data_IF_209327737429
#
_entry.id   IF_209327737429
#
_cell.length_a   1.000
_cell.length_b   1.000
_cell.length_c   1.000
_cell.angle_alpha   90.00
_cell.angle_beta   90.00
_cell.angle_gamma   90.00
#
_symmetry.space_group_name_H-M   'P 1'
#
loop_
_entity.id
_entity.type
_entity.pdbx_description
1 polymer ?
#
# COMPACT_ATOMS: atom_id res chain seq x y z
N UNK A 1 -52.99 -56.37 30.03
CA UNK A 1 -52.13 -55.46 30.88
C UNK A 1 -52.64 -53.75 29.80
N UNK A 2 -53.13 -53.13 29.96
CA UNK A 2 -52.94 -51.54 29.81
C UNK A 2 -51.76 -50.75 29.19
N UNK A 3 -51.33 -50.89 28.18
CA UNK A 3 -49.65 -50.39 28.02
C UNK A 3 -50.26 -48.51 27.89
N UNK A 4 -49.35 -48.03 29.18
CA UNK A 4 -49.97 -46.47 28.99
C UNK A 4 -48.91 -46.25 28.05
N UNK A 5 -48.84 -45.65 27.58
CA UNK A 5 -47.54 -44.41 26.47
C UNK A 5 -47.52 -43.01 27.45
N UNK A 6 -46.34 -42.26 27.18
CA UNK A 6 -46.24 -40.91 27.27
C UNK A 6 -45.14 -40.41 26.23
N UNK A 7 -45.49 -39.87 25.61
CA UNK A 7 -44.74 -38.94 24.62
C UNK A 7 -43.98 -37.92 25.12
N UNK A 8 -43.20 -37.39 25.31
CA UNK A 8 -42.28 -36.11 25.57
C UNK A 8 -41.07 -35.70 24.77
N UNK A 9 -42.03 -34.36 24.15
CA UNK A 9 -41.20 -33.59 23.56
C UNK A 9 -39.70 -32.99 24.28
N UNK A 10 -38.36 -33.57 23.45
CA UNK A 10 -37.33 -32.13 23.91
C UNK A 10 -37.38 -31.18 23.00
N UNK A 11 -36.63 -29.97 24.25
CA UNK A 11 -36.59 -29.18 23.69
C UNK A 11 -35.82 -28.82 21.79
N UNK A 12 -36.07 -28.13 21.12
CA UNK A 12 -35.34 -27.79 19.86
C UNK A 12 -34.69 -26.23 20.20
N UNK A 13 -33.33 -26.35 20.68
CA UNK A 13 -32.58 -25.62 20.84
C UNK A 13 -31.67 -24.73 19.47
N UNK A 14 -31.85 -23.53 19.32
CA UNK A 14 -31.39 -22.92 17.98
C UNK A 14 -29.97 -23.36 17.86
N UNK A 15 -29.68 -23.75 16.66
CA UNK A 15 -28.04 -23.71 16.18
C UNK A 15 -27.64 -25.25 17.41
N UNK A 16 -28.28 -25.80 18.02
CA UNK A 16 -27.54 -27.23 18.38
C UNK A 16 -28.74 -28.10 18.07
N UNK A 17 -27.77 -29.52 17.83
CA UNK A 17 -28.39 -30.76 17.50
C UNK A 17 -28.45 -31.44 18.59
N UNK A 18 -29.73 -32.52 18.86
CA UNK A 18 -30.25 -33.53 19.98
C UNK A 18 -29.11 -34.79 19.58
N UNK A 19 -27.93 -34.60 20.66
CA UNK A 19 -26.95 -36.32 20.22
C UNK A 19 -27.43 -37.23 21.11
N UNK A 20 -28.03 -37.55 21.41
CA UNK A 20 -28.35 -38.91 22.21
C UNK A 20 -29.34 -38.44 23.17
N UNK A 21 -30.59 -39.10 23.85
CA UNK A 21 -31.59 -39.05 24.32
C UNK A 21 -31.60 -40.40 25.16
N UNK A 22 -31.49 -40.68 26.69
CA UNK A 22 -31.53 -41.99 27.18
C UNK A 22 -32.51 -41.23 28.58
N UNK A 23 -33.52 -42.80 28.99
CA UNK A 23 -34.32 -42.56 30.00
C UNK A 23 -33.61 -43.66 31.05
N UNK A 24 -33.55 -42.81 32.31
CA UNK A 24 -33.28 -42.83 33.88
C UNK A 24 -34.62 -43.71 34.22
N UNK A 25 -34.80 -44.73 33.99
CA UNK A 25 -36.04 -45.82 34.33
C UNK A 25 -36.16 -45.56 36.42
N UNK A 26 -35.34 -45.76 37.06
CA UNK A 26 -35.38 -45.59 38.30
C UNK A 26 -35.42 -44.40 38.88
N UNK A 27 -35.26 -42.90 38.02
CA UNK A 27 -35.12 -41.89 38.24
C UNK A 27 -36.58 -41.11 37.81
N UNK A 28 -37.22 -42.03 37.03
CA UNK A 28 -38.55 -41.41 35.85
C UNK A 28 -37.95 -39.98 35.22
N UNK A 29 -36.64 -39.71 34.59
CA UNK A 29 -36.46 -38.62 34.32
C UNK A 29 -36.09 -39.05 32.37
N UNK A 30 -36.07 -38.52 32.11
CA UNK A 30 -35.11 -38.13 30.15
C UNK A 30 -34.02 -37.39 30.49
N UNK A 31 -32.77 -38.04 29.92
CA UNK A 31 -31.74 -37.22 29.89
C UNK A 31 -31.08 -37.11 28.52
N UNK A 32 -31.18 -35.74 27.83
CA UNK A 32 -30.81 -35.19 26.65
C UNK A 32 -29.50 -34.61 26.48
N UNK A 33 -28.88 -35.30 25.75
CA UNK A 33 -27.37 -35.08 25.57
C UNK A 33 -27.60 -33.54 24.32
N UNK A 34 -26.92 -32.58 23.93
CA UNK A 34 -27.16 -31.80 23.14
C UNK A 34 -25.48 -30.90 22.71
N UNK A 35 -25.62 -31.01 21.57
CA UNK A 35 -23.95 -30.63 21.22
C UNK A 35 -24.00 -30.04 20.03
N UNK A 36 -23.00 -28.86 19.78
CA UNK A 36 -22.65 -28.71 18.23
C UNK A 36 -21.97 -29.29 17.39
N UNK A 37 -22.20 -29.38 16.23
CA UNK A 37 -20.94 -29.67 15.11
C UNK A 37 -19.84 -29.57 15.24
N UNK A 38 -18.79 -29.85 16.16
CA UNK A 38 -17.53 -30.02 16.18
C UNK A 38 -17.37 -30.48 14.92
N UNK A 39 -17.71 -29.99 13.69
CA UNK A 39 -16.62 -30.88 12.78
C UNK A 39 -17.04 -30.08 11.20
N UNK A 40 -17.40 -28.52 11.16
CA UNK A 40 -17.37 -28.46 9.79
C UNK A 40 -15.70 -28.18 9.72
N UNK A 41 -15.29 -29.16 9.15
CA UNK A 41 -13.88 -29.18 8.60
C UNK A 41 -14.06 -28.83 7.18
N UNK A 42 -13.88 -27.51 6.84
CA UNK A 42 -14.31 -27.04 5.59
C UNK A 42 -13.20 -27.80 4.63
N UNK A 43 -13.90 -28.49 3.53
CA UNK A 43 -13.22 -29.59 2.84
C UNK A 43 -12.59 -28.25 1.64
N UNK A 44 -11.39 -27.58 1.78
CA UNK A 44 -10.19 -26.80 1.23
C UNK A 44 -9.58 -27.13 -0.22
N UNK A 45 -9.29 -26.54 -1.14
CA UNK A 45 -8.89 -26.89 -2.71
C UNK A 45 -7.64 -26.11 -2.90
N UNK A 46 -6.76 -26.18 -3.43
CA UNK A 46 -5.75 -24.96 -3.89
C UNK A 46 -6.53 -24.41 -4.72
N UNK A 47 -5.86 -23.08 -4.61
CA UNK A 47 -6.63 -21.89 -5.30
C UNK A 47 -7.95 -21.37 -4.88
N UNK A 48 -8.52 -21.79 -3.43
CA UNK A 48 -9.73 -21.24 -3.02
C UNK A 48 -9.02 -19.95 -1.70
N UNK A 49 -10.28 -19.32 -2.12
CA UNK A 49 -10.10 -18.29 -1.12
C UNK A 49 -10.61 -18.09 0.06
N UNK A 50 -9.87 -17.94 1.10
CA UNK A 50 -9.64 -17.95 2.54
C UNK A 50 -10.23 -16.56 3.50
N UNK A 51 -11.25 -16.35 4.06
CA UNK A 51 -11.02 -15.24 4.99
C UNK A 51 -10.68 -15.45 6.75
N UNK A 52 -9.75 -14.83 6.78
CA UNK A 52 -9.86 -14.92 8.43
C UNK A 52 -10.78 -14.62 9.22
N UNK A 53 -11.70 -15.56 10.11
CA UNK A 53 -12.51 -15.19 11.11
C UNK A 53 -12.51 -14.17 11.99
N UNK A 54 -10.69 -13.95 12.57
CA UNK A 54 -10.44 -12.75 13.51
C UNK A 54 -10.32 -11.13 12.85
N UNK A 55 -10.16 -11.96 11.76
CA UNK A 55 -9.66 -10.65 10.79
C UNK A 55 -10.53 -10.45 9.44
N UNK A 56 -11.93 -10.08 9.09
CA UNK A 56 -12.28 -9.94 7.92
C UNK A 56 -11.78 -8.87 6.64
N UNK A 57 -10.35 -8.17 6.84
CA UNK A 57 -10.09 -7.64 6.01
C UNK A 57 -8.76 -8.61 5.50
N UNK A 58 -8.40 -9.43 5.89
CA UNK A 58 -7.37 -10.55 5.50
C UNK A 58 -8.19 -11.74 5.11
N UNK A 59 -7.80 -11.71 3.32
CA UNK A 59 -8.36 -13.11 2.66
C UNK A 59 -6.96 -13.48 2.12
N UNK A 60 -6.64 -14.72 1.61
CA UNK A 60 -5.65 -15.53 1.23
C UNK A 60 -6.18 -16.46 0.27
N UNK A 61 -4.97 -16.63 -0.43
CA UNK A 61 -5.48 -17.79 -1.90
C UNK A 61 -4.69 -18.85 -1.05
N UNK A 62 -5.77 -20.06 -1.02
CA UNK A 62 -4.86 -21.58 -0.37
C UNK A 62 -3.91 -22.14 -1.43
N UNK A 63 -2.67 -22.59 -0.68
CA UNK A 63 -2.07 -23.64 -1.58
C UNK A 63 -1.90 -24.70 -1.01
N UNK A 64 -1.81 -25.49 0.11
CA UNK A 64 -1.93 -26.57 0.00
C UNK A 64 -2.34 -26.74 1.81
N UNK A 65 -2.37 -27.65 2.30
CA UNK A 65 -2.48 -28.55 3.63
C UNK A 65 -1.22 -29.02 3.89
N UNK A 66 -0.78 -28.74 5.21
CA UNK A 66 0.45 -28.88 5.26
C UNK A 66 0.53 -29.95 6.58
N UNK A 67 1.13 -29.56 7.79
CA UNK A 67 1.32 -30.53 9.02
C UNK A 67 0.76 -30.28 10.00
N UNK A 68 0.36 -30.70 10.97
CA UNK A 68 -0.22 -30.47 12.27
C UNK A 68 0.29 -30.39 13.21
N UNK A 69 -0.35 -28.97 13.79
CA UNK A 69 0.69 -28.58 14.66
C UNK A 69 -0.17 -28.69 16.16
N UNK A 70 0.50 -28.89 17.09
CA UNK A 70 -0.01 -28.91 18.54
C UNK A 70 -1.52 -29.66 18.34
N UNK A 71 -1.58 -30.59 17.43
CA UNK A 71 -3.23 -31.12 17.48
C UNK A 71 -4.12 -30.03 16.07
N UNK A 72 -3.85 -29.44 15.95
CA UNK A 72 -4.73 -28.07 14.73
C UNK A 72 -3.87 -28.51 13.38
N UNK A 73 -5.04 -28.55 12.39
CA UNK A 73 -4.60 -28.53 11.51
C UNK A 73 -4.13 -27.03 10.29
N UNK A 74 -2.93 -27.55 9.92
CA UNK A 74 -2.87 -26.49 8.89
C UNK A 74 -2.51 -26.20 7.68
N UNK A 75 -2.21 -25.10 7.38
CA UNK A 75 -2.24 -25.19 5.84
C UNK A 75 -1.02 -23.43 5.44
N UNK A 76 -0.59 -23.77 3.67
CA UNK A 76 0.31 -22.99 3.36
C UNK A 76 -0.77 -21.91 2.67
N UNK A 77 -0.20 -20.94 2.41
CA UNK A 77 -1.02 -19.89 1.48
C UNK A 77 -0.37 -19.74 0.46
N UNK A 78 -1.18 -19.48 -1.02
CA UNK A 78 -0.18 -19.04 -2.25
C UNK A 78 -0.37 -17.54 -2.43
N UNK A 79 -1.41 -17.05 -1.58
CA UNK A 79 -1.02 -15.33 -1.53
C UNK A 79 -1.92 -14.47 -0.63
N UNK A 80 -1.68 -13.61 -0.22
CA UNK A 80 -2.33 -12.85 1.27
C UNK A 80 -1.71 -11.21 0.45
N UNK A 81 -2.68 -10.49 1.23
CA UNK A 81 -2.46 -8.84 0.75
C UNK A 81 -1.60 -8.32 1.57
N UNK A 82 -0.23 -7.66 1.22
CA UNK A 82 0.58 -7.35 1.93
C UNK A 82 -0.04 -6.28 2.89
N UNK A 83 0.39 -6.69 4.14
CA UNK A 83 0.09 -5.56 5.24
C UNK A 83 0.95 -4.23 5.44
N UNK A 84 0.21 -2.91 5.47
CA UNK A 84 0.94 -2.28 6.30
C UNK A 84 1.20 -1.87 7.80
N UNK A 85 2.71 -2.39 7.74
CA UNK A 85 3.54 -2.01 9.37
C UNK A 85 4.11 -1.07 10.15
N UNK A 86 4.09 0.02 10.49
CA UNK A 86 5.00 1.03 11.00
C UNK A 86 5.05 1.65 9.34
N UNK A 87 4.48 1.98 8.57
CA UNK A 87 4.26 2.09 7.07
C UNK A 87 4.52 1.66 5.68
N UNK A 88 5.09 0.37 6.58
CA UNK A 88 5.52 -0.48 5.63
C UNK A 88 5.19 -1.41 4.87
N UNK A 89 5.31 -1.79 3.39
CA UNK A 89 4.18 -2.76 3.13
C UNK A 89 5.37 -3.90 3.72
N UNK A 90 4.59 -4.83 4.15
CA UNK A 90 5.35 -6.28 4.85
C UNK A 90 4.09 -7.72 4.53
N UNK A 91 4.95 -8.48 3.79
CA UNK A 91 4.48 -9.31 2.74
C UNK A 91 4.66 -11.13 4.28
N UNK A 92 3.58 -11.44 4.24
CA UNK A 92 3.87 -13.01 4.81
C UNK A 92 4.57 -14.01 4.15
N UNK A 93 6.05 -14.72 4.75
CA UNK A 93 6.85 -15.03 4.58
C UNK A 93 6.48 -16.50 3.99
N UNK A 94 7.25 -16.87 3.18
CA UNK A 94 6.62 -17.97 2.00
C UNK A 94 6.63 -19.26 3.30
N UNK A 95 5.64 -19.90 3.48
CA UNK A 95 5.70 -21.02 3.96
C UNK A 95 5.36 -21.05 5.80
N UNK A 96 4.56 -19.64 5.87
CA UNK A 96 3.60 -19.79 6.96
C UNK A 96 3.02 -20.57 6.99
N UNK A 97 2.37 -20.81 8.37
CA UNK A 97 1.75 -21.54 8.55
C UNK A 97 0.42 -20.99 8.89
N UNK A 98 -0.87 -21.72 9.05
CA UNK A 98 -2.10 -20.91 9.34
C UNK A 98 -3.33 -21.88 9.93
N UNK A 99 -3.68 -22.02 10.97
CA UNK A 99 -4.53 -23.00 10.96
C UNK A 99 -5.76 -22.97 10.35
N UNK A 100 -5.97 -24.21 10.40
CA UNK A 100 -7.65 -23.98 8.86
C UNK A 100 -8.98 -23.77 9.78
N UNK A 101 -8.73 -23.86 11.12
CA UNK A 101 -9.98 -23.25 12.36
C UNK A 101 -10.29 -21.80 12.18
N UNK A 102 -9.04 -21.19 12.05
CA UNK A 102 -9.14 -19.43 12.19
C UNK A 102 -9.67 -18.97 10.64
N UNK A 103 -10.39 -19.31 9.78
CA UNK A 103 -10.96 -19.32 8.14
C UNK A 103 -11.94 -19.72 7.99
N UNK A 104 -12.63 -18.91 6.94
CA UNK A 104 -13.91 -19.34 6.30
C UNK A 104 -13.67 -19.21 4.94
N UNK A 105 -14.87 -20.03 3.58
CA UNK A 105 -14.64 -19.18 2.78
C UNK A 105 -14.75 -18.08 2.28
N UNK A 106 -14.29 -17.24 1.59
CA UNK A 106 -14.57 -15.64 1.08
C UNK A 106 -15.82 -15.62 0.71
N UNK A 107 -16.43 -14.44 0.82
CA UNK A 107 -17.58 -13.73 0.01
C UNK A 107 -17.36 -13.95 -1.40
N UNK A 108 -18.10 -13.31 -2.71
CA UNK A 108 -17.66 -12.98 -4.09
C UNK A 108 -17.19 -11.98 -3.65
N UNK A 109 -18.03 -10.75 -2.87
CA UNK A 109 -17.28 -9.41 -2.56
C UNK A 109 -15.51 -9.69 -2.03
N UNK A 110 -15.39 -10.27 -1.31
CA UNK A 110 -13.91 -10.44 -0.10
C UNK A 110 -13.23 -11.34 -1.58
N UNK A 111 -13.32 -12.18 -2.67
CA UNK A 111 -12.91 -11.85 -3.62
C UNK A 111 -12.45 -11.15 -4.30
N UNK A 112 -13.38 -10.72 -4.99
CA UNK A 112 -13.82 -9.22 -5.99
C UNK A 112 -12.53 -8.21 -5.64
N UNK A 113 -12.86 -7.63 -4.14
CA UNK A 113 -11.81 -6.94 -3.59
C UNK A 113 -10.43 -7.65 -3.33
N UNK A 114 -10.12 -8.46 -2.90
CA UNK A 114 -9.01 -9.14 -3.24
C UNK A 114 -8.33 -9.30 -4.41
N UNK A 115 -8.64 -9.50 -5.69
CA UNK A 115 -8.47 -9.76 -7.57
C UNK A 115 -8.53 -8.05 -7.40
N UNK A 116 -9.26 -6.92 -7.00
CA UNK A 116 -8.68 -5.60 -7.38
C UNK A 116 -7.61 -4.93 -6.73
N UNK A 117 -7.10 -5.28 -5.46
CA UNK A 117 -5.75 -5.07 -5.15
C UNK A 117 -4.91 -5.31 -5.25
N UNK A 118 -4.40 -7.07 -6.08
CA UNK A 118 -3.72 -7.10 -6.62
C UNK A 118 -3.28 -6.80 -7.73
N UNK A 119 -4.53 -6.33 -8.46
CA UNK A 119 -4.28 -5.84 -10.02
C UNK A 119 -3.91 -4.54 -9.76
N UNK A 120 -4.04 -3.98 -8.85
CA UNK A 120 -3.18 -2.43 -8.22
C UNK A 120 -2.08 -3.16 -8.38
N UNK A 121 -1.37 -3.65 -7.31
CA UNK A 121 -0.17 -4.35 -7.13
C UNK A 121 0.53 -4.63 -8.55
N UNK A 122 -0.30 -5.00 -9.42
CA UNK A 122 0.29 -5.67 -10.83
C UNK A 122 0.55 -7.15 -10.96
N UNK A 123 -0.07 -7.81 -9.93
CA UNK A 123 -0.37 -8.99 -9.71
C UNK A 123 -2.04 -9.40 -10.57
N UNK A 124 -1.68 -11.16 -10.77
CA UNK A 124 -2.93 -11.35 -11.21
C UNK A 124 -3.17 -12.93 -10.54
N UNK A 125 -4.28 -13.82 -10.18
CA UNK A 125 -4.80 -15.14 -9.71
C UNK A 125 -4.96 -15.67 -11.40
N UNK A 126 -4.08 -16.52 -11.51
CA UNK A 126 -4.79 -17.36 -12.74
C UNK A 126 -5.11 -18.53 -12.32
N UNK A 127 -6.37 -19.05 -11.94
CA UNK A 127 -7.15 -19.77 -11.29
C UNK A 127 -7.01 -21.27 -12.77
N UNK A 128 -6.79 -21.07 -13.61
CA UNK A 128 -5.79 -22.60 -14.37
C UNK A 128 -4.77 -23.05 -14.04
N UNK A 129 -3.86 -22.26 -13.83
CA UNK A 129 -2.27 -22.34 -13.61
C UNK A 129 -2.30 -22.77 -11.58
N UNK A 130 -3.12 -22.21 -10.95
CA UNK A 130 -3.34 -21.92 -9.80
C UNK A 130 -2.11 -20.88 -9.23
N UNK A 131 -1.49 -19.81 -10.22
CA UNK A 131 -0.49 -19.01 -9.77
C UNK A 131 -0.73 -17.84 -9.53
N UNK A 132 -0.11 -17.15 -9.21
CA UNK A 132 -0.05 -15.74 -8.70
C UNK A 132 0.90 -15.22 -10.29
N UNK A 133 0.75 -14.30 -11.27
CA UNK A 133 1.48 -13.84 -12.30
C UNK A 133 2.18 -12.36 -12.21
N UNK A 134 2.90 -11.95 -12.87
CA UNK A 134 2.86 -10.38 -12.86
C UNK A 134 1.98 -9.79 -13.66
N UNK A 135 1.12 -9.20 -14.22
CA UNK A 135 1.03 -8.25 -14.76
C UNK A 135 1.88 -7.05 -15.42
N UNK A 136 2.30 -7.25 -16.59
CA UNK A 136 3.39 -6.44 -17.06
C UNK A 136 2.30 -5.31 -17.45
N UNK A 137 2.32 -4.50 -16.68
CA UNK A 137 1.39 -2.70 -16.87
C UNK A 137 2.88 -1.97 -17.01
N UNK A 138 3.05 -1.17 -18.18
CA UNK A 138 3.65 -0.29 -18.07
C UNK A 138 3.64 1.09 -17.76
N UNK A 139 4.49 1.96 -16.98
CA UNK A 139 4.75 2.63 -15.97
C UNK A 139 3.51 3.71 -16.60
N UNK A 140 3.40 3.77 -17.78
CA UNK A 140 2.43 5.18 -18.13
C UNK A 140 1.29 4.86 -18.00
N UNK A 141 0.70 3.31 -17.67
CA UNK A 141 -0.35 3.29 -17.19
C UNK A 141 -0.64 3.18 -16.17
N UNK A 142 0.17 3.09 -15.18
CA UNK A 142 -0.06 2.61 -13.61
C UNK A 142 0.62 4.14 -13.14
N UNK A 143 1.16 5.08 -13.31
CA UNK A 143 1.32 6.54 -13.00
C UNK A 143 0.93 7.24 -13.82
N UNK A 144 -0.34 7.47 -13.75
CA UNK A 144 -1.52 8.07 -14.68
C UNK A 144 -1.38 9.88 -14.24
N UNK A 145 -1.30 9.70 -13.03
CA UNK A 145 -1.25 11.17 -12.66
C UNK A 145 -0.69 10.96 -11.10
N UNK A 146 -0.88 11.60 -10.12
CA UNK A 146 -0.27 11.69 -9.02
C UNK A 146 -0.21 10.70 -7.22
N UNK A 147 -1.55 10.68 -8.05
CA UNK A 147 -1.89 9.55 -7.18
C UNK A 147 -1.54 7.89 -7.07
N UNK A 148 -1.67 7.88 -8.71
CA UNK A 148 -0.96 6.49 -8.72
C UNK A 148 0.19 6.56 -8.82
N UNK A 149 1.33 7.51 -9.45
CA UNK A 149 2.51 7.96 -9.33
C UNK A 149 2.79 6.99 -7.15
N UNK A 150 2.43 8.03 -6.71
CA UNK A 150 2.41 7.95 -5.06
C UNK A 150 1.66 6.68 -4.77
N UNK A 151 1.19 5.77 -5.12
CA UNK A 151 0.45 4.48 -5.09
C UNK A 151 2.18 3.32 -5.53
N UNK A 152 2.60 3.82 -6.84
CA UNK A 152 3.63 3.05 -7.15
C UNK A 152 4.35 3.06 -6.08
N UNK A 153 5.10 3.94 -5.88
CA UNK A 153 6.50 4.56 -5.02
C UNK A 153 6.44 3.98 -3.55
N UNK A 154 5.03 3.61 -3.46
CA UNK A 154 4.31 3.30 -1.86
C UNK A 154 4.60 4.24 -0.47
N UNK A 155 4.65 5.37 -1.60
CA UNK A 155 5.15 7.19 -0.32
C UNK A 155 3.63 7.17 0.61
N UNK A 156 4.43 7.85 1.82
CA UNK A 156 3.17 8.33 2.36
C UNK A 156 2.34 9.76 2.02
N UNK A 157 1.45 9.59 1.52
CA UNK A 157 0.54 10.92 1.23
C UNK A 157 0.54 11.87 2.21
N UNK A 158 0.90 13.34 2.70
CA UNK A 158 0.57 14.41 3.17
C UNK A 158 -0.26 15.08 2.18
N UNK A 159 -1.34 15.18 2.80
CA UNK A 159 -2.77 16.33 1.56
C UNK A 159 -3.42 17.50 2.68
N UNK A 160 -2.57 17.79 3.63
CA UNK A 160 -2.71 18.88 4.37
C UNK A 160 -3.29 20.52 4.21
N UNK A 161 -2.16 20.76 3.43
CA UNK A 161 -2.30 22.01 2.42
C UNK A 161 -2.29 22.37 0.98
N UNK A 162 -1.31 20.84 0.62
CA UNK A 162 -0.68 20.78 -0.76
C UNK A 162 -0.59 18.94 -1.17
N UNK A 163 -1.29 18.57 -2.14
CA UNK A 163 -0.69 16.98 -2.62
C UNK A 163 0.21 16.93 -2.61
N UNK A 164 0.89 16.28 -1.44
CA UNK A 164 2.46 16.12 -1.54
C UNK A 164 2.65 14.36 -0.46
N UNK A 165 4.13 14.32 -0.62
CA UNK A 165 4.13 13.21 0.10
C UNK A 165 5.22 13.52 1.25
N UNK A 166 5.35 12.92 1.98
CA UNK A 166 6.04 13.09 2.93
C UNK A 166 8.10 13.12 2.39
N UNK A 167 8.14 12.51 1.80
CA UNK A 167 9.61 12.22 1.43
C UNK A 167 9.76 14.57 0.46
N UNK A 168 8.71 14.66 -0.10
CA UNK A 168 9.02 15.79 -1.05
C UNK A 168 8.54 17.01 -0.13
N UNK A 169 8.09 16.82 1.14
CA UNK A 169 7.75 18.01 1.84
C UNK A 169 9.31 19.12 2.17
N UNK A 170 10.56 18.23 2.51
CA UNK A 170 11.62 19.19 2.32
C UNK A 170 11.79 19.84 1.29
N UNK A 171 11.83 19.31 0.38
CA UNK A 171 12.04 19.72 -1.14
C UNK A 171 11.01 21.09 -1.34
N UNK A 172 9.80 20.41 -1.38
CA UNK A 172 9.17 22.10 -1.49
C UNK A 172 9.55 22.91 -0.74
N UNK A 173 9.54 22.69 0.32
CA UNK A 173 9.91 23.88 1.08
C UNK A 173 11.26 24.81 1.39
N UNK A 174 12.05 24.03 0.61
CA UNK A 174 13.37 24.38 -0.38
C UNK A 174 13.38 25.23 -1.40
N UNK A 175 12.89 24.63 -2.06
CA UNK A 175 12.39 25.19 -3.90
C UNK A 175 11.35 26.77 -3.16
N UNK A 176 10.87 26.64 -2.29
CA UNK A 176 9.89 28.16 -2.13
C UNK A 176 11.14 29.10 -1.59
N UNK A 177 11.68 28.18 -0.63
CA UNK A 177 12.98 29.59 0.01
C UNK A 177 13.96 29.95 -0.97
N UNK A 178 13.99 29.18 -1.73
CA UNK A 178 14.92 29.83 -3.23
C UNK A 178 14.35 30.91 -4.14
N UNK A 179 12.95 30.50 -4.47
CA UNK A 179 12.05 31.33 -5.00
C UNK A 179 12.38 32.64 -4.75
N UNK A 180 11.97 32.81 -3.35
CA UNK A 180 11.36 34.11 -2.28
C UNK A 180 12.91 34.59 -2.55
N UNK A 181 14.00 33.84 -2.33
CA UNK A 181 15.29 34.76 -2.07
C UNK A 181 15.92 35.32 -3.31
N UNK A 182 15.80 34.49 -4.82
CA UNK A 182 15.95 35.01 -6.04
C UNK A 182 15.16 36.16 -5.99
N UNK A 183 13.60 36.25 -6.18
CA UNK A 183 13.09 37.12 -6.10
C UNK A 183 13.42 38.16 -5.43
N UNK A 184 13.85 38.63 -3.89
CA UNK A 184 14.60 39.36 -3.25
C UNK A 184 16.07 39.77 -4.01
N UNK A 185 16.81 38.85 -4.48
CA UNK A 185 18.27 39.54 -5.61
C UNK A 185 17.81 40.11 -6.22
N UNK A 186 16.80 39.81 -7.32
CA UNK A 186 16.60 40.16 -8.50
C UNK A 186 16.44 42.20 -8.13
N UNK A 187 15.09 42.31 -7.42
CA UNK A 187 14.86 43.04 -6.95
C UNK A 187 15.61 43.82 -6.26
N UNK A 188 16.53 43.79 -5.44
CA UNK A 188 17.52 44.71 -5.16
C UNK A 188 18.50 45.47 -6.25
N UNK A 189 18.94 44.31 -7.22
CA UNK A 189 19.39 44.45 -8.18
C UNK A 189 19.24 45.47 -9.37
N UNK A 190 17.75 45.42 -9.35
CA UNK A 190 16.57 46.30 -10.08
C UNK A 190 16.89 45.46 -11.38
N UNK A 191 16.66 44.02 -11.25
CA UNK A 191 16.55 43.24 -12.86
C UNK A 191 15.01 42.39 -12.61
N UNK A 192 14.61 42.45 -13.38
CA UNK A 192 13.35 41.60 -13.42
C UNK A 192 13.40 40.59 -15.41
N UNK A 193 13.55 39.67 -14.79
CA UNK A 193 13.69 38.67 -16.10
C UNK A 193 12.65 38.86 -17.18
N UNK A 194 12.54 39.46 -17.97
CA UNK A 194 11.80 39.53 -19.22
C UNK A 194 12.25 38.43 -20.13
N UNK A 195 10.91 37.13 -20.37
CA UNK A 195 10.78 36.21 -20.62
C UNK A 195 10.55 36.41 -22.52
N UNK A 196 10.14 37.68 -22.87
CA UNK A 196 9.66 38.20 -24.04
C UNK A 196 10.65 38.63 -24.76
N UNK A 197 11.93 39.18 -23.76
CA UNK A 197 12.67 39.70 -24.38
C UNK A 197 14.02 38.80 -24.97
N UNK A 198 14.07 38.92 -25.88
CA UNK A 198 15.66 37.08 -26.22
C UNK A 198 16.65 37.94 -26.75
N UNK A 199 16.70 39.45 -26.15
CA UNK A 199 17.73 40.42 -26.34
C UNK A 199 18.66 40.64 -24.68
N UNK A 200 17.83 40.06 -23.60
CA UNK A 200 18.02 40.26 -22.76
C UNK A 200 18.75 39.19 -21.95
N UNK A 201 19.98 39.62 -22.00
CA UNK A 201 21.58 38.68 -21.14
C UNK A 201 20.44 38.41 -19.98
N UNK A 202 20.63 36.85 -19.57
CA UNK A 202 20.10 36.05 -18.37
C UNK A 202 21.05 35.42 -17.75
N UNK A 203 21.61 35.71 -16.39
CA UNK A 203 22.70 34.52 -16.44
C UNK A 203 21.99 33.07 -14.81
N UNK A 204 22.42 31.95 -15.52
CA UNK A 204 22.12 31.39 -14.71
C UNK A 204 23.18 30.15 -13.74
N UNK A 205 22.85 29.92 -12.64
CA UNK A 205 23.38 29.07 -11.52
C UNK A 205 24.11 27.22 -12.62
N UNK A 206 24.94 27.00 -12.40
CA UNK A 206 25.48 25.41 -13.19
C UNK A 206 25.70 24.89 -12.23
N UNK A 207 25.20 23.49 -11.89
CA UNK A 207 25.83 22.76 -11.10
C UNK A 207 26.77 21.95 -11.59
N UNK A 208 27.78 21.00 -10.89
CA UNK A 208 28.44 19.71 -11.02
C UNK A 208 27.57 19.06 -10.12
N UNK A 209 27.78 17.72 -10.15
CA UNK A 209 27.62 16.58 -9.43
C UNK A 209 28.51 15.79 -9.47
N UNK A 210 29.42 15.35 -7.90
CA UNK A 210 30.12 14.32 -8.30
C UNK A 210 30.07 13.39 -6.72
N UNK A 211 29.82 12.19 -7.14
CA UNK A 211 29.21 11.00 -6.04
C UNK A 211 27.88 11.16 -5.55
N UNK A 212 26.90 12.24 -5.90
CA UNK A 212 26.03 12.39 -5.19
C UNK A 212 26.42 14.30 -4.81
N UNK A 213 27.60 14.49 -4.12
CA UNK A 213 27.67 16.26 -3.55
C UNK A 213 27.32 17.08 -5.47
N UNK A 214 26.13 17.70 -5.19
CA UNK A 214 26.60 19.13 -5.79
C UNK A 214 27.04 20.01 -5.35
N UNK A 215 27.63 20.81 -6.26
CA UNK A 215 28.59 22.20 -6.10
C UNK A 215 28.30 22.76 -7.32
N UNK A 216 28.84 24.12 -7.28
CA UNK A 216 28.58 25.27 -8.08
C UNK A 216 29.35 25.02 -9.34
N UNK A 217 29.54 24.96 -10.33
CA UNK A 217 30.79 24.79 -11.06
C UNK A 217 30.64 25.82 -12.13
N UNK A 218 29.64 26.59 -12.41
CA UNK A 218 30.09 28.18 -12.67
C UNK A 218 28.36 28.71 -13.47
N UNK A 219 28.98 29.60 -13.97
CA UNK A 219 27.31 30.18 -14.59
C UNK A 219 27.24 29.89 -16.25
N UNK A 220 25.91 30.38 -16.75
CA UNK A 220 25.91 30.29 -18.66
C UNK A 220 25.02 31.70 -18.38
N UNK A 221 25.02 32.05 -19.70
CA UNK A 221 24.48 32.89 -20.09
C UNK A 221 23.31 32.37 -21.54
N UNK A 222 21.79 32.73 -20.81
CA UNK A 222 20.89 32.59 -21.91
C UNK A 222 20.57 33.73 -22.31
N UNK A 223 20.42 34.06 -24.15
CA UNK A 223 19.28 34.99 -24.24
C UNK A 223 17.68 34.34 -24.72
N UNK A 224 17.77 33.05 -25.05
CA UNK A 224 16.35 32.41 -25.88
C UNK A 224 15.83 31.41 -24.58
N UNK A 225 14.20 31.31 -24.52
CA UNK A 225 13.38 30.79 -24.12
C UNK A 225 14.07 29.06 -23.99
N UNK A 226 14.75 28.47 -22.67
CA UNK A 226 14.95 27.16 -22.12
C UNK A 226 13.86 27.12 -21.02
N UNK A 227 12.26 26.50 -21.08
CA UNK A 227 11.44 26.58 -20.41
C UNK A 227 11.65 27.37 -19.00
N UNK A 228 10.22 27.31 -18.92
CA UNK A 228 9.47 28.34 -17.64
C UNK A 228 10.23 27.94 -16.13
N UNK A 229 10.61 26.56 -15.75
CA UNK A 229 10.82 25.95 -14.67
C UNK A 229 12.04 26.21 -14.63
N UNK A 230 13.21 26.83 -15.36
CA UNK A 230 14.49 27.23 -15.14
C UNK A 230 14.51 28.54 -14.76
N UNK A 231 13.18 29.37 -15.08
CA UNK A 231 13.24 30.63 -15.14
C UNK A 231 13.42 31.65 -13.79
N UNK A 232 12.68 31.01 -12.84
CA UNK A 232 13.34 31.57 -11.41
C UNK A 232 14.58 31.73 -10.54
N UNK A 233 15.39 30.89 -11.12
CA UNK A 233 16.82 31.38 -11.03
C UNK A 233 17.64 32.19 -11.85
N UNK A 234 17.26 32.89 -13.16
CA UNK A 234 17.78 34.42 -13.82
C UNK A 234 18.71 35.29 -12.65
N UNK A 235 19.18 35.93 -13.30
CA UNK A 235 20.34 36.93 -12.20
C UNK A 235 21.19 37.70 -13.72
N UNK A 236 21.04 39.23 -13.05
CA UNK A 236 21.14 39.91 -14.03
C UNK A 236 22.98 40.22 -14.49
N UNK A 237 23.65 39.41 -13.81
CA UNK A 237 25.39 39.21 -13.96
C UNK A 237 25.62 37.79 -13.98
N UNK A 238 26.56 37.19 -14.37
CA UNK A 238 27.23 35.88 -13.99
C UNK A 238 27.92 36.14 -12.34
N UNK A 239 28.80 37.13 -12.05
CA UNK A 239 28.70 37.05 -10.67
C UNK A 239 27.72 36.70 -9.54
N UNK A 240 26.38 37.58 -10.06
CA UNK A 240 25.55 37.20 -8.87
C UNK A 240 25.08 35.82 -9.09
N UNK A 241 24.95 35.35 -10.02
CA UNK A 241 24.16 33.87 -10.26
C UNK A 241 25.39 32.84 -9.44
N UNK A 242 26.79 33.55 -9.83
CA UNK A 242 27.66 32.34 -9.28
C UNK A 242 27.62 32.73 -7.53
N UNK A 243 27.25 33.49 -7.04
CA UNK A 243 27.02 34.24 -5.43
C UNK A 243 25.95 33.65 -4.76
N UNK A 244 25.08 33.64 -5.46
CA UNK A 244 23.82 33.01 -5.34
C UNK A 244 24.10 31.65 -4.78
N UNK A 245 24.17 30.84 -6.02
CA UNK A 245 24.40 29.28 -5.83
C UNK A 245 25.38 29.32 -4.73
N UNK A 246 26.46 30.03 -5.10
CA UNK A 246 27.59 29.21 -3.38
C UNK A 246 26.43 29.20 -2.28
N UNK A 247 26.08 31.14 -2.10
CA UNK A 247 25.53 31.03 -0.63
C UNK A 247 24.44 29.83 -0.17
N UNK A 248 23.57 29.90 -1.18
CA UNK A 248 22.18 28.65 -1.12
C UNK A 248 22.33 27.26 -1.43
N UNK A 249 23.72 26.46 -2.09
CA UNK A 249 23.78 25.37 -2.25
C UNK A 249 23.27 24.79 -1.27
N UNK A 250 23.43 24.34 0.06
CA UNK A 250 22.63 23.43 0.69
C UNK A 250 21.17 22.98 0.30
N UNK A 251 20.21 24.41 0.08
CA UNK A 251 19.15 24.46 -0.44
C UNK A 251 18.78 23.91 -1.76
N UNK A 252 19.88 24.10 -3.02
CA UNK A 252 19.54 23.46 -4.19
C UNK A 252 20.29 22.09 -3.71
N UNK A 253 21.29 21.44 -2.94
CA UNK A 253 21.34 20.44 -2.11
C UNK A 253 19.61 18.94 -2.22
N UNK A 254 19.03 19.96 -1.17
CA UNK A 254 17.54 19.19 -0.86
C UNK A 254 17.14 19.05 -1.80
N UNK A 255 16.89 20.34 -2.56
CA UNK A 255 16.02 20.14 -3.85
C UNK A 255 16.31 19.24 -5.09
N UNK A 256 17.47 19.29 -5.62
CA UNK A 256 18.24 18.60 -6.68
C UNK A 256 18.50 17.27 -6.68
N UNK A 257 18.57 16.59 -5.22
CA UNK A 257 19.47 15.58 -5.05
C UNK A 257 17.84 14.34 -4.53
N UNK A 258 18.11 12.75 -4.61
CA UNK A 258 17.20 11.88 -4.02
C UNK A 258 17.55 11.17 -2.74
#
# INVERSE_FOLDING_TARGET
MNKKTVSISLPQIEGIELKNATVDLEKGVVVAEYGQEEDLCITVKKGDFLTCLSDPSKTVIFNAMDDVLGGVNTFTILYDLPMRINGKLAYTPIGTKFPLSDFRYSTEEEKALMIEEMEKLGKRYNPRTFRIEDIEKDISEIALGFGGAVHYLLEDIHTFYLPTTKKHMPKLDALNQLIILAEAWNKFDEFKPDWEDSTQDKYYVLFSSDEGNISVWGTTKICSLLDTHTSHFAFKTPERAEQFGKQFIDLFRIVLTN
#
